data_IF_754726976779
#
_entry.id   IF_754726976779
#
_cell.length_a   1.000
_cell.length_b   1.000
_cell.length_c   1.000
_cell.angle_alpha   90.00
_cell.angle_beta   90.00
_cell.angle_gamma   90.00
#
_symmetry.space_group_name_H-M   'P 1'
#
loop_
_entity.id
_entity.type
_entity.pdbx_description
1 polymer ?
#
# COMPACT_ATOMS: atom_id res chain seq x y z
N UNK A 1 2.01 -24.15 -6.97
CA UNK A 1 3.35 -24.11 -6.41
C UNK A 1 3.43 -22.58 -5.08
N UNK A 2 4.23 -23.25 -4.12
CA UNK A 2 4.35 -22.13 -2.89
C UNK A 2 5.90 -21.39 -3.54
N UNK A 3 6.27 -20.41 -2.86
CA UNK A 3 7.27 -19.86 -2.88
C UNK A 3 7.80 -19.15 -1.37
N UNK A 4 8.79 -19.17 -1.41
CA UNK A 4 9.64 -18.69 -0.43
C UNK A 4 10.42 -17.45 -0.45
N UNK A 5 10.31 -16.52 0.15
CA UNK A 5 11.40 -14.91 0.35
C UNK A 5 12.01 -15.40 1.67
N UNK A 6 13.34 -15.41 1.53
CA UNK A 6 13.92 -15.16 2.57
C UNK A 6 14.62 -13.95 2.30
N UNK A 7 14.47 -13.14 3.51
CA UNK A 7 14.69 -11.72 3.76
C UNK A 7 16.04 -11.41 4.43
N UNK A 8 17.37 -11.24 4.02
CA UNK A 8 18.52 -10.68 5.16
C UNK A 8 18.56 -9.26 5.35
N UNK A 9 18.23 -8.29 6.51
CA UNK A 9 18.69 -7.07 6.43
C UNK A 9 19.83 -6.79 6.59
N UNK A 10 20.41 -5.69 6.26
CA UNK A 10 21.63 -5.16 6.47
C UNK A 10 21.93 -4.59 7.32
N UNK A 11 23.23 -4.98 8.04
CA UNK A 11 23.99 -5.19 9.07
C UNK A 11 24.61 -3.64 9.05
N UNK A 12 24.41 -2.62 9.29
CA UNK A 12 25.47 -1.12 8.93
C UNK A 12 26.81 -2.08 9.91
N UNK A 13 27.63 -1.05 9.81
CA UNK A 13 29.22 -0.77 10.22
C UNK A 13 29.03 0.60 11.34
N UNK A 14 28.09 1.73 11.01
CA UNK A 14 28.48 2.55 11.88
C UNK A 14 27.60 3.15 12.04
N UNK A 15 27.18 5.00 11.81
CA UNK A 15 26.09 5.61 11.42
C UNK A 15 26.48 5.56 9.73
N UNK A 16 24.89 5.77 9.30
CA UNK A 16 24.61 5.69 7.65
C UNK A 16 23.17 6.21 7.48
N UNK A 17 23.02 7.23 6.45
CA UNK A 17 21.45 7.75 6.06
C UNK A 17 21.72 7.86 4.84
N UNK A 18 20.20 8.00 4.45
CA UNK A 18 20.01 8.52 2.98
C UNK A 18 18.70 9.17 3.00
N UNK A 19 18.25 10.31 2.27
CA UNK A 19 16.87 10.58 2.04
C UNK A 19 17.09 11.14 0.63
N UNK A 20 15.22 11.29 0.02
CA UNK A 20 15.24 11.23 -1.34
C UNK A 20 13.86 11.98 -1.49
N UNK A 21 13.74 13.11 -1.66
CA UNK A 21 12.25 13.10 -2.22
C UNK A 21 11.74 13.64 -3.75
N UNK A 22 10.81 14.00 -4.36
CA UNK A 22 10.53 14.11 -5.31
C UNK A 22 9.14 14.52 -5.64
N UNK A 23 8.27 14.42 -6.46
CA UNK A 23 6.80 15.10 -6.93
C UNK A 23 6.18 13.90 -6.73
N UNK A 24 6.16 12.48 -6.77
CA UNK A 24 5.66 11.68 -6.52
C UNK A 24 6.17 10.90 -4.83
N UNK A 25 6.73 11.54 -3.99
CA UNK A 25 6.99 10.78 -2.44
C UNK A 25 8.60 11.17 -2.24
N UNK A 26 8.51 10.95 -0.43
CA UNK A 26 9.76 10.93 -0.13
C UNK A 26 10.24 9.89 0.34
N UNK A 27 11.87 9.56 0.10
CA UNK A 27 12.45 8.49 1.28
C UNK A 27 13.38 9.07 2.27
N UNK A 28 13.12 8.15 3.40
CA UNK A 28 14.73 8.12 4.30
C UNK A 28 14.96 6.72 4.58
N UNK A 29 16.05 6.82 4.79
CA UNK A 29 16.69 5.50 5.31
C UNK A 29 18.05 6.08 6.38
N UNK A 30 17.88 5.58 7.68
CA UNK A 30 18.86 5.43 9.02
C UNK A 30 19.38 3.91 9.25
N UNK A 31 20.46 4.36 9.32
CA UNK A 31 21.06 2.58 9.98
C UNK A 31 22.23 3.23 11.42
N UNK A 32 22.23 2.31 12.16
CA UNK A 32 23.54 2.78 13.13
C UNK A 32 24.18 1.70 13.65
N UNK A 33 25.22 1.39 13.91
CA UNK A 33 25.75 0.23 14.82
C UNK A 33 26.58 0.72 16.36
N UNK A 34 26.54 0.34 17.16
CA UNK A 34 27.07 1.14 18.19
C UNK A 34 27.92 0.06 19.45
N UNK A 35 28.78 -1.02 19.32
CA UNK A 35 29.12 -2.02 20.14
C UNK A 35 27.79 -3.19 19.86
N UNK A 36 27.11 -3.58 20.95
CA UNK A 36 26.45 -4.49 20.78
C UNK A 36 24.52 -4.60 20.05
N UNK A 37 24.40 -3.18 19.41
CA UNK A 37 23.15 -3.22 19.05
C UNK A 37 23.64 -2.54 18.03
N UNK A 38 22.42 -3.04 16.92
CA UNK A 38 22.43 -2.30 15.36
C UNK A 38 20.99 -1.89 15.24
N UNK A 39 20.59 -1.37 14.35
CA UNK A 39 19.23 -0.80 13.71
C UNK A 39 19.33 -0.26 12.65
N UNK A 40 18.11 -0.76 11.59
CA UNK A 40 18.03 0.21 10.49
C UNK A 40 16.47 0.68 10.44
N UNK A 41 16.32 1.28 10.07
CA UNK A 41 14.76 2.01 9.65
C UNK A 41 14.45 2.94 8.82
N UNK A 42 13.73 2.74 7.69
CA UNK A 42 13.21 2.96 6.52
C UNK A 42 11.73 3.69 6.48
N UNK A 43 11.85 4.87 5.89
CA UNK A 43 10.41 5.63 6.02
C UNK A 43 10.16 6.04 4.89
N UNK A 44 9.37 5.75 3.93
CA UNK A 44 8.60 5.87 3.07
C UNK A 44 7.19 6.74 2.34
N UNK A 45 7.23 7.39 1.83
CA UNK A 45 5.58 8.25 2.04
C UNK A 45 5.73 8.29 0.12
N UNK A 46 4.79 7.21 -0.25
CA UNK A 46 4.28 8.02 -2.02
C UNK A 46 3.21 8.65 -2.17
N UNK A 47 2.76 8.91 -3.23
CA UNK A 47 1.77 9.68 -3.63
C UNK A 47 1.66 10.04 -5.37
N UNK A 48 0.66 9.22 -6.04
CA UNK A 48 0.36 8.92 -7.11
C UNK A 48 -0.08 10.53 -7.86
N UNK A 49 -0.98 11.26 -6.77
CA UNK A 49 -2.01 11.94 -7.22
C UNK A 49 -1.11 14.00 -8.32
N UNK A 50 -0.04 13.86 -8.33
CA UNK A 50 0.52 14.85 -9.17
C UNK A 50 0.46 14.45 -10.58
N UNK A 51 1.23 12.79 -10.85
CA UNK A 51 1.09 12.40 -12.08
C UNK A 51 -0.47 12.29 -12.74
N UNK A 52 -1.39 11.54 -11.88
CA UNK A 52 -2.49 11.39 -12.36
C UNK A 52 -3.24 12.55 -12.27
N UNK A 53 -3.09 13.42 -12.01
CA UNK A 53 -3.36 15.14 -12.43
C UNK A 53 -3.26 15.26 -14.66
N UNK A 54 -2.10 14.88 -14.58
CA UNK A 54 -1.32 15.33 -15.37
C UNK A 54 -2.03 14.37 -16.83
N UNK A 55 -2.69 13.46 -16.47
CA UNK A 55 -3.43 12.42 -17.47
C UNK A 55 -4.95 13.35 -17.57
N UNK A 56 -5.27 13.36 -19.07
CA UNK A 56 -6.58 13.32 -19.23
C UNK A 56 -7.73 12.21 -18.52
N UNK A 57 -7.58 12.06 -17.61
CA UNK A 57 -8.64 11.16 -16.84
C UNK A 57 -10.03 11.44 -16.56
N UNK A 58 -10.78 10.93 -17.28
CA UNK A 58 -12.54 11.61 -16.53
C UNK A 58 -12.90 11.09 -15.07
N UNK A 59 -11.91 11.69 -13.99
CA UNK A 59 -11.52 10.73 -12.66
C UNK A 59 -10.56 11.83 -12.07
N UNK A 60 -10.87 11.98 -10.67
CA UNK A 60 -9.87 11.92 -9.76
C UNK A 60 -9.74 11.03 -9.19
N UNK A 61 -7.99 10.89 -8.84
CA UNK A 61 -7.48 9.32 -8.49
C UNK A 61 -6.69 9.74 -7.49
N UNK A 62 -6.13 9.80 -6.15
CA UNK A 62 -5.48 10.29 -5.16
C UNK A 62 -5.13 9.38 -4.27
N UNK A 63 -3.97 8.49 -4.79
CA UNK A 63 -3.59 7.31 -4.06
C UNK A 63 -2.33 7.55 -3.30
N UNK A 64 -2.38 7.26 -1.92
CA UNK A 64 -1.31 7.71 -1.41
C UNK A 64 -1.00 6.53 -0.16
N UNK A 65 0.54 6.22 0.26
CA UNK A 65 0.79 5.40 1.07
C UNK A 65 2.19 5.89 1.68
N UNK A 66 1.82 5.67 3.43
CA UNK A 66 3.16 5.96 4.26
C UNK A 66 3.82 4.05 4.73
N UNK A 67 4.89 3.80 4.33
CA UNK A 67 5.34 3.28 5.39
C UNK A 67 6.39 3.46 6.19
N UNK A 68 6.51 2.71 7.49
CA UNK A 68 7.74 2.40 8.23
C UNK A 68 8.32 1.16 8.61
N UNK A 69 9.51 1.12 8.53
CA UNK A 69 10.19 -0.47 8.52
C UNK A 69 11.70 -0.18 9.51
N UNK A 70 11.34 -1.08 10.59
CA UNK A 70 12.41 -0.94 11.31
C UNK A 70 12.87 -2.23 11.70
N UNK A 71 14.04 -2.52 11.77
CA UNK A 71 14.72 -3.98 12.68
C UNK A 71 15.91 -3.55 13.32
N UNK A 72 16.01 -3.93 14.32
CA UNK A 72 16.55 -4.09 15.24
C UNK A 72 17.39 -4.82 15.75
N UNK A 73 18.70 -5.66 16.00
CA UNK A 73 18.81 -6.31 16.97
C UNK A 73 20.10 -5.95 18.04
N UNK A 74 19.93 -6.82 18.89
CA UNK A 74 20.87 -6.42 20.21
C UNK A 74 21.60 -7.86 20.64
N UNK A 75 22.99 -8.08 20.74
CA UNK A 75 23.37 -8.77 21.67
C UNK A 75 24.00 -8.50 22.88
N UNK A 76 23.45 -9.28 23.43
CA UNK A 76 23.02 -8.87 25.20
C UNK A 76 24.22 -10.04 25.51
N UNK A 77 24.27 -11.17 25.03
CA UNK A 77 25.50 -11.87 25.62
C UNK A 77 26.44 -12.58 24.52
N UNK A 78 27.27 -13.30 24.35
CA UNK A 78 28.30 -13.69 23.14
C UNK A 78 27.88 -14.68 22.45
N UNK A 79 26.39 -15.36 22.82
CA UNK A 79 26.24 -16.24 22.56
C UNK A 79 24.30 -16.14 22.29
N UNK A 80 23.99 -15.26 22.57
CA UNK A 80 22.61 -14.79 22.72
C UNK A 80 22.17 -13.40 21.91
N UNK A 81 21.30 -13.24 20.88
CA UNK A 81 21.11 -11.89 20.34
C UNK A 81 19.38 -12.00 20.28
N UNK A 82 18.64 -10.96 20.85
CA UNK A 82 17.32 -10.69 20.24
C UNK A 82 17.09 -9.66 18.93
N UNK A 83 16.32 -9.89 18.29
CA UNK A 83 15.59 -9.20 17.05
C UNK A 83 14.32 -8.77 17.26
N UNK A 84 14.47 -7.62 16.79
CA UNK A 84 13.16 -7.05 16.58
C UNK A 84 12.81 -6.34 14.84
N UNK A 85 11.47 -6.58 14.39
CA UNK A 85 11.37 -6.06 13.27
C UNK A 85 9.68 -5.55 13.42
N UNK A 86 10.30 -4.29 12.62
CA UNK A 86 8.33 -3.83 12.94
C UNK A 86 8.13 -3.04 11.71
N UNK A 87 6.62 -3.52 11.67
CA UNK A 87 6.41 -2.02 10.25
C UNK A 87 5.07 -2.11 10.39
N UNK A 88 4.46 -0.49 9.66
CA UNK A 88 3.41 0.45 9.94
C UNK A 88 3.55 0.72 8.50
N UNK A 89 2.28 0.29 7.66
CA UNK A 89 1.61 0.57 6.47
C UNK A 89 0.21 1.33 6.64
N UNK A 90 0.25 2.68 6.09
CA UNK A 90 -0.68 3.01 5.34
C UNK A 90 -1.08 3.38 4.13
N UNK A 91 -2.12 2.93 3.64
CA UNK A 91 -2.62 2.82 2.44
C UNK A 91 -3.99 4.00 2.24
N UNK A 92 -3.78 4.97 1.45
CA UNK A 92 -5.36 5.37 1.44
C UNK A 92 -5.09 5.68 -0.09
N UNK A 93 -6.49 5.42 -0.73
CA UNK A 93 -7.20 5.68 -2.01
C UNK A 93 -7.98 6.80 -2.42
N UNK A 94 -8.44 7.60 -3.24
CA UNK A 94 -9.68 8.08 -3.11
C UNK A 94 -9.93 8.33 -4.63
N UNK A 95 -11.13 7.99 -5.08
CA UNK A 95 -11.68 8.37 -6.39
C UNK A 95 -12.99 9.07 -6.30
N UNK A 96 -13.05 9.79 -7.21
CA UNK A 96 -13.81 10.83 -7.42
C UNK A 96 -13.89 10.81 -8.92
N UNK A 97 -15.19 10.16 -9.97
CA UNK A 97 -15.77 9.82 -11.19
C UNK A 97 -16.25 11.69 -11.41
N UNK A 98 -15.83 11.70 -12.36
CA UNK A 98 -16.18 13.08 -13.82
C UNK A 98 -17.32 12.86 -14.32
N UNK A 99 -18.27 13.61 -14.59
CA UNK A 99 -19.17 13.73 -15.82
C UNK A 99 -18.46 13.77 -17.01
N UNK A 100 -19.05 12.69 -17.82
CA UNK A 100 -18.89 12.63 -19.01
C UNK A 100 -19.63 12.95 -20.06
N UNK A 101 -19.17 13.26 -21.45
CA UNK A 101 -20.05 13.49 -22.59
C UNK A 101 -19.28 13.11 -24.01
N UNK A 102 -20.00 12.45 -24.78
CA UNK A 102 -19.76 11.93 -25.99
C UNK A 102 -21.32 12.11 -27.06
N UNK A 103 -20.46 13.02 -27.95
CA UNK A 103 -21.32 12.51 -29.27
C UNK A 103 -20.88 11.79 -30.20
N UNK A 104 -21.62 11.27 -31.15
CA UNK A 104 -21.97 10.20 -31.95
C UNK A 104 -22.71 10.41 -32.98
N UNK A 105 -23.28 9.93 -34.47
CA UNK A 105 -24.25 9.72 -35.40
C UNK A 105 -23.32 11.15 -36.60
N UNK A 106 -24.28 11.32 -37.47
CA UNK A 106 -23.86 11.77 -38.68
C UNK A 106 -24.19 13.38 -38.31
N UNK A 107 -23.53 14.11 -39.61
CA UNK A 107 -23.29 15.69 -39.14
C UNK A 107 -25.04 16.25 -39.02
N UNK A 108 -25.91 15.58 -39.98
CA UNK A 108 -27.42 15.87 -40.01
C UNK A 108 -28.45 15.43 -38.52
N UNK A 109 -27.79 14.27 -37.80
CA UNK A 109 -28.57 13.94 -37.05
C UNK A 109 -27.20 13.37 -35.96
N UNK A 110 -26.66 14.26 -35.15
CA UNK A 110 -26.12 13.94 -34.23
C UNK A 110 -26.50 14.23 -32.78
N UNK A 111 -26.34 12.91 -32.29
CA UNK A 111 -26.60 12.51 -30.46
C UNK A 111 -25.49 12.75 -29.84
N UNK A 112 -25.82 13.15 -28.99
CA UNK A 112 -25.23 13.83 -27.03
C UNK A 112 -25.47 12.70 -26.28
N UNK A 113 -24.29 11.63 -25.73
CA UNK A 113 -24.52 11.15 -24.51
C UNK A 113 -23.94 12.08 -23.69
N UNK A 114 -24.73 11.65 -21.98
CA UNK A 114 -23.79 12.69 -21.46
C UNK A 114 -24.08 11.45 -19.87
N UNK A 115 -22.79 11.18 -19.07
CA UNK A 115 -23.66 10.59 -17.96
C UNK A 115 -23.07 11.70 -16.91
N UNK A 116 -24.00 12.24 -16.02
CA UNK A 116 -23.66 12.76 -14.47
C UNK A 116 -23.24 11.88 -13.61
N UNK A 117 -21.54 12.07 -13.44
CA UNK A 117 -21.82 11.12 -12.43
C UNK A 117 -21.06 11.69 -11.25
N UNK A 118 -21.63 11.17 -9.81
CA UNK A 118 -21.70 11.69 -8.52
C UNK A 118 -21.63 10.93 -7.42
N UNK A 119 -20.84 11.26 -6.37
CA UNK A 119 -20.08 10.43 -5.33
C UNK A 119 -18.79 10.00 -4.88
N UNK A 120 -18.09 9.37 -4.50
CA UNK A 120 -16.98 9.16 -4.47
C UNK A 120 -16.26 7.42 -3.65
N UNK A 121 -15.10 7.09 -4.09
CA UNK A 121 -14.50 5.93 -3.73
C UNK A 121 -13.53 6.58 -2.87
N UNK A 122 -13.52 5.93 -1.05
CA UNK A 122 -12.59 5.83 -0.21
C UNK A 122 -12.26 4.65 0.34
N UNK A 123 -11.06 4.63 0.17
CA UNK A 123 -10.21 2.71 0.86
C UNK A 123 -9.37 3.12 1.84
N UNK A 124 -8.97 2.59 2.71
CA UNK A 124 -8.58 2.95 3.68
C UNK A 124 -7.13 1.59 4.65
N UNK A 125 -5.95 1.28 3.97
CA UNK A 125 -5.07 -0.23 4.45
C UNK A 125 -4.79 0.26 5.47
N UNK A 126 -4.78 -0.43 6.92
CA UNK A 126 -3.90 -0.23 8.22
C UNK A 126 -3.11 -1.31 8.48
N UNK A 127 -2.02 -1.53 8.41
CA UNK A 127 -1.20 -2.67 8.89
C UNK A 127 -0.40 -2.25 9.89
N UNK A 128 -0.06 -3.03 10.76
CA UNK A 128 1.11 -2.95 12.02
C UNK A 128 1.36 -4.68 11.76
N UNK A 129 2.89 -4.55 11.98
CA UNK A 129 3.26 -5.91 12.12
C UNK A 129 4.40 -5.73 13.11
N UNK A 130 5.07 -6.70 13.92
CA UNK A 130 5.88 -6.87 14.90
C UNK A 130 6.05 -8.29 14.96
N UNK A 131 8.07 -8.77 14.60
CA UNK A 131 8.11 -9.77 15.29
C UNK A 131 9.26 -9.38 16.50
N UNK A 132 9.84 -10.55 17.21
CA UNK A 132 10.44 -10.93 18.08
C UNK A 132 10.90 -11.98 17.77
N UNK A 133 12.73 -12.01 17.84
CA UNK A 133 13.52 -13.42 17.39
C UNK A 133 14.65 -13.47 18.63
N UNK A 134 14.05 -14.38 19.15
CA UNK A 134 15.90 -15.04 20.58
C UNK A 134 16.44 -15.45 19.89
N UNK A 135 17.80 -15.62 19.32
CA UNK A 135 18.91 -16.54 18.99
C UNK A 135 20.00 -16.83 20.07
N UNK A 136 19.89 -18.22 20.09
CA UNK A 136 21.19 -18.94 21.17
C UNK A 136 22.08 -19.57 19.88
N UNK A 137 23.29 -19.12 20.00
CA UNK A 137 24.04 -19.82 19.05
C UNK A 137 24.94 -21.03 20.25
N UNK A 138 24.30 -22.53 19.90
CA UNK A 138 25.12 -23.08 21.01
C UNK A 138 26.79 -23.44 20.35
N UNK A 139 26.71 -23.39 18.90
CA UNK A 139 28.45 -23.40 18.53
C UNK A 139 28.38 -22.62 17.20
N UNK A 140 29.25 -22.80 17.09
CA UNK A 140 29.83 -22.01 15.63
C UNK A 140 29.03 -22.26 14.10
N UNK A 141 28.27 -23.53 14.12
CA UNK A 141 27.78 -24.75 13.30
C UNK A 141 26.03 -24.64 13.86
N UNK A 142 25.77 -24.69 14.91
CA UNK A 142 24.24 -24.28 15.72
C UNK A 142 23.61 -23.19 16.19
N UNK A 143 22.85 -22.54 14.93
CA UNK A 143 21.86 -21.61 15.99
C UNK A 143 20.41 -22.71 16.05
N UNK A 144 19.52 -21.89 17.64
CA UNK A 144 18.89 -22.01 17.54
C UNK A 144 17.52 -20.93 17.51
N UNK A 145 16.79 -20.81 17.28
CA UNK A 145 15.60 -19.62 17.53
C UNK A 145 14.50 -19.90 17.80
N UNK A 146 14.03 -18.83 18.84
CA UNK A 146 12.54 -18.81 19.01
C UNK A 146 11.84 -17.24 18.57
N UNK A 147 10.77 -17.39 17.66
CA UNK A 147 10.06 -16.19 17.36
C UNK A 147 8.94 -16.27 17.99
N UNK A 148 8.48 -15.27 18.13
CA UNK A 148 7.24 -14.82 17.90
C UNK A 148 7.04 -13.50 17.20
N UNK A 149 5.74 -13.38 16.53
CA UNK A 149 4.90 -12.25 15.65
C UNK A 149 3.27 -11.69 15.84
N UNK A 150 2.84 -10.54 16.00
CA UNK A 150 1.82 -10.56 15.88
C UNK A 150 1.45 -9.45 14.71
N UNK A 151 0.43 -9.42 13.75
CA UNK A 151 0.01 -8.69 12.44
C UNK A 151 -1.25 -8.12 12.94
N UNK A 152 -1.30 -7.19 12.66
CA UNK A 152 -2.81 -6.76 12.75
C UNK A 152 -3.26 -5.26 11.79
N UNK A 153 -4.64 -6.26 10.75
CA UNK A 153 -4.83 -5.24 9.44
C UNK A 153 -6.54 -4.37 10.03
N UNK A 154 -6.18 -3.51 9.11
CA UNK A 154 -7.62 -3.18 9.80
C UNK A 154 -7.80 -2.82 8.03
N UNK A 155 -9.37 -2.58 7.20
CA UNK A 155 -9.46 -2.82 5.88
C UNK A 155 -10.78 -1.72 5.75
N UNK A 156 -10.79 -0.77 5.33
CA UNK A 156 -11.84 0.00 5.28
C UNK A 156 -12.43 0.67 3.51
N UNK A 157 -13.08 -0.47 3.14
CA UNK A 157 -13.17 -0.06 1.47
C UNK A 157 -15.30 0.78 1.73
N UNK A 158 -15.44 1.79 0.93
CA UNK A 158 -16.38 2.68 0.78
C UNK A 158 -16.60 3.41 -0.30
N UNK A 159 -17.39 3.14 -1.25
CA UNK A 159 -18.30 3.79 -2.27
C UNK A 159 -19.25 3.98 -2.46
N UNK A 160 -19.82 5.26 -2.88
CA UNK A 160 -21.34 5.50 -2.92
C UNK A 160 -21.32 6.43 -4.37
N UNK A 161 -21.15 5.54 -5.21
CA UNK A 161 -21.63 6.54 -6.76
C UNK A 161 -22.71 6.05 -7.85
N UNK A 162 -23.28 7.40 -8.23
CA UNK A 162 -24.26 7.61 -9.10
C UNK A 162 -24.14 8.31 -10.47
N UNK A 163 -25.09 7.34 -11.53
CA UNK A 163 -24.63 8.37 -12.42
C UNK A 163 -26.18 8.45 -13.14
N UNK A 164 -26.81 9.79 -13.50
CA UNK A 164 -27.37 10.02 -14.41
C UNK A 164 -26.78 9.73 -15.86
N UNK A 165 -27.75 9.39 -16.60
CA UNK A 165 -27.38 8.82 -17.88
C UNK A 165 -28.49 10.03 -18.56
N UNK A 166 -28.34 10.47 -19.58
CA UNK A 166 -28.59 10.99 -20.77
C UNK A 166 -28.47 10.67 -22.20
N UNK A 167 -29.71 11.35 -22.70
CA UNK A 167 -29.52 11.34 -24.27
C UNK A 167 -30.13 12.11 -24.92
N UNK A 168 -29.32 13.32 -25.88
CA UNK A 168 -30.23 14.06 -26.55
C UNK A 168 -29.90 14.14 -27.58
N UNK A 169 -30.55 15.50 -28.53
CA UNK A 169 -29.64 15.89 -30.09
C UNK A 169 -28.14 16.95 -29.72
N UNK A 170 -27.84 16.55 -30.14
CA UNK A 170 -26.61 17.51 -30.40
C UNK A 170 -26.13 18.68 -30.86
N UNK A 171 -27.24 19.05 -31.52
CA UNK A 171 -27.78 19.99 -32.30
C UNK A 171 -27.91 21.56 -31.69
N UNK A 172 -26.98 22.24 -32.12
CA UNK A 172 -27.14 23.65 -32.14
C UNK A 172 -26.73 24.54 -30.88
N UNK A 173 -25.10 25.16 -30.75
CA UNK A 173 -25.19 26.32 -30.17
C UNK A 173 -26.03 27.52 -29.93
N UNK A 174 -27.37 27.38 -29.92
CA UNK A 174 -28.23 28.83 -30.33
C UNK A 174 -29.46 28.01 -28.81
N UNK A 175 -29.36 28.36 -27.82
CA UNK A 175 -29.93 28.51 -26.98
C UNK A 175 -31.51 27.91 -26.79
N UNK A 176 -31.63 26.90 -27.38
CA UNK A 176 -32.98 26.01 -26.64
C UNK A 176 -33.01 24.90 -25.72
N UNK A 177 -33.70 24.36 -24.64
CA UNK A 177 -34.14 23.66 -24.12
C UNK A 177 -34.29 22.96 -25.09
N UNK A 178 -33.23 21.86 -25.15
CA UNK A 178 -32.72 20.55 -25.54
C UNK A 178 -33.39 19.75 -24.55
N UNK A 179 -34.44 18.79 -25.07
CA UNK A 179 -35.17 17.83 -24.23
C UNK A 179 -34.34 16.59 -24.28
N UNK A 180 -33.57 16.89 -23.07
CA UNK A 180 -32.72 16.25 -22.26
C UNK A 180 -33.23 14.72 -22.12
N UNK A 181 -33.23 13.82 -22.63
CA UNK A 181 -33.99 12.94 -21.95
C UNK A 181 -33.17 11.81 -21.09
N UNK A 182 -33.63 11.75 -19.61
CA UNK A 182 -33.39 10.63 -18.40
C UNK A 182 -33.57 9.30 -19.28
N UNK A 183 -32.64 8.64 -19.69
CA UNK A 183 -32.64 7.53 -20.17
C UNK A 183 -32.46 6.29 -19.16
N UNK A 184 -31.86 6.29 -17.97
CA UNK A 184 -31.19 5.47 -17.01
C UNK A 184 -30.69 6.39 -15.73
N UNK A 185 -30.67 5.28 -14.64
CA UNK A 185 -30.13 6.16 -13.17
C UNK A 185 -29.02 5.05 -12.80
N UNK A 186 -28.33 4.89 -12.85
CA UNK A 186 -26.95 3.95 -11.50
C UNK A 186 -26.97 4.65 -9.92
N UNK A 187 -26.79 3.45 -9.26
CA UNK A 187 -26.07 4.04 -8.06
C UNK A 187 -26.00 3.00 -7.19
N UNK A 188 -24.67 2.78 -6.90
CA UNK A 188 -24.14 1.69 -6.40
C UNK A 188 -23.58 2.47 -4.74
N UNK A 189 -23.89 1.16 -3.91
CA UNK A 189 -23.22 1.63 -2.46
C UNK A 189 -22.55 0.20 -2.11
N UNK A 190 -21.26 0.37 -1.47
CA UNK A 190 -20.83 -0.59 -0.61
C UNK A 190 -20.05 0.27 0.95
N UNK A 191 -20.04 -0.60 1.53
CA UNK A 191 -19.03 -0.41 2.70
C UNK A 191 -18.77 -1.85 3.54
N UNK A 192 -17.45 -2.00 2.98
CA UNK A 192 -16.84 -3.06 3.00
C UNK A 192 -15.96 -2.83 4.66
N UNK A 193 -15.12 -3.69 5.85
CA UNK A 193 -14.09 -3.35 6.71
C UNK A 193 -13.77 -4.68 7.31
N UNK A 194 -12.90 -5.00 7.46
CA UNK A 194 -12.13 -6.51 7.82
C UNK A 194 -11.04 -5.51 9.04
N UNK A 195 -10.91 -6.59 9.79
CA UNK A 195 -10.31 -6.45 11.10
C UNK A 195 -9.65 -7.76 10.95
N UNK A 196 -8.18 -8.26 11.16
CA UNK A 196 -7.44 -9.53 10.97
C UNK A 196 -6.52 -8.80 12.20
N UNK A 197 -6.00 -9.91 12.90
CA UNK A 197 -5.40 -10.01 14.17
C UNK A 197 -5.05 -11.37 13.82
N UNK A 198 -3.14 -11.63 13.88
CA UNK A 198 -2.78 -13.10 13.24
C UNK A 198 -1.12 -13.24 14.58
N UNK A 199 -1.43 -14.00 15.60
CA UNK A 199 -0.15 -13.70 16.15
C UNK A 199 0.55 -15.37 15.97
N UNK A 200 1.86 -15.29 15.77
CA UNK A 200 2.43 -16.58 15.59
C UNK A 200 3.41 -16.64 16.38
N UNK A 201 3.65 -18.22 17.20
CA UNK A 201 4.98 -18.46 17.65
C UNK A 201 5.50 -19.39 17.23
N UNK A 202 6.92 -19.84 16.85
CA UNK A 202 7.63 -20.81 16.47
C UNK A 202 9.04 -20.47 16.98
N UNK A 203 9.53 -21.97 16.67
CA UNK A 203 10.97 -21.78 16.87
C UNK A 203 11.55 -22.96 15.68
N UNK A 204 13.25 -22.69 15.11
CA UNK A 204 14.08 -23.53 14.44
C UNK A 204 15.13 -23.56 15.05
N UNK A 205 15.92 -24.61 13.91
CA UNK A 205 17.03 -24.91 14.43
C UNK A 205 17.84 -24.78 12.68
N UNK A 206 19.53 -24.31 12.99
CA UNK A 206 20.18 -24.44 11.78
C UNK A 206 21.47 -25.01 11.67
N UNK A 207 21.62 -26.29 12.09
CA UNK A 207 23.04 -26.89 11.76
C UNK A 207 23.74 -26.87 9.84
N UNK A 208 24.51 -26.26 10.46
CA UNK A 208 26.28 -26.41 9.36
C UNK A 208 27.07 -27.59 9.34
N UNK A 209 27.44 -28.41 7.91
CA UNK A 209 28.00 -29.18 8.09
C UNK A 209 28.97 -28.50 6.77
N UNK A 210 29.78 -29.48 6.27
CA UNK A 210 30.94 -28.67 5.58
C UNK A 210 30.07 -28.64 4.60
N UNK A 211 29.32 -29.18 4.02
CA UNK A 211 28.88 -28.98 2.65
C UNK A 211 27.24 -29.08 2.51
N UNK A 212 26.69 -28.72 3.86
CA UNK A 212 25.06 -29.23 3.45
C UNK A 212 24.45 -28.05 5.56
N UNK A 213 23.68 -27.27 4.67
CA UNK A 213 23.05 -26.34 6.01
C UNK A 213 21.56 -27.47 5.77
N UNK A 214 21.57 -27.77 7.33
CA UNK A 214 19.94 -27.98 7.94
C UNK A 214 19.07 -27.03 8.20
N UNK A 215 17.92 -26.41 7.99
CA UNK A 215 17.13 -25.64 8.31
C UNK A 215 16.18 -26.23 9.26
#
# INVERSE_FOLDING_TARGET
MSSVLDITYKKPKGFEGSASASLLGANAYVGSSSGKFTQVTGFRYKTGRSLLKTTDTDAEYDPNFIDLQTYMTYQFAPKWEINFLGNLAINNYKFIPHTRETSFGTATNAKKFKVFMSGQERDKFETLFGALTLKHNLNENTELGLQASAFTSKEEEGYDIAGDYWLGDAAEEGGGEIENLSIARYNEHARNRLHSNIMNVGHYGIARMKNNTLK
#
